data_IF_282421999747
#
_entry.id   IF_282421999747
#
_cell.length_a   1.000
_cell.length_b   1.000
_cell.length_c   1.000
_cell.angle_alpha   90.00
_cell.angle_beta   90.00
_cell.angle_gamma   90.00
#
_symmetry.space_group_name_H-M   'P 1'
#
loop_
_entity.id
_entity.type
_entity.pdbx_description
1 polymer ?
#
# COMPACT_ATOMS: atom_id res chain seq x y z
N UNK A 1 -3.12 -1.65 7.61
CA UNK A 1 -2.38 -2.34 6.84
C UNK A 1 -3.60 -3.47 6.61
N UNK A 2 -4.04 -3.51 5.71
CA UNK A 2 -4.63 -4.64 4.70
C UNK A 2 -3.39 -5.23 5.05
N UNK A 3 -3.58 -6.66 4.89
CA UNK A 3 -2.98 -7.92 4.99
C UNK A 3 -2.19 -7.45 3.23
N UNK A 4 -0.81 -7.76 3.42
CA UNK A 4 -0.31 -7.90 2.08
C UNK A 4 -1.17 -8.43 0.62
N UNK A 5 -1.38 -9.94 1.05
CA UNK A 5 -1.90 -10.40 0.20
C UNK A 5 -3.61 -9.76 -0.48
N UNK A 6 -4.04 -8.51 0.35
CA UNK A 6 -4.94 -8.17 -0.27
C UNK A 6 -4.23 -7.00 -1.09
N UNK A 7 -3.50 -6.39 -1.12
CA UNK A 7 -2.74 -5.23 -2.11
C UNK A 7 -2.23 -6.27 -3.15
N UNK A 8 -1.99 -7.31 -3.25
CA UNK A 8 -1.30 -8.17 -4.52
C UNK A 8 -2.62 -8.42 -4.96
N UNK A 9 -3.92 -8.71 -4.26
CA UNK A 9 -5.04 -9.42 -4.91
C UNK A 9 -5.38 -7.97 -6.17
N UNK A 10 -5.71 -6.53 -5.05
CA UNK A 10 -6.55 -5.45 -5.69
C UNK A 10 -5.15 -5.37 -7.07
N UNK A 11 -3.78 -6.00 -7.40
CA UNK A 11 -3.17 -5.33 -8.16
C UNK A 11 -3.28 -6.44 -9.27
N UNK A 12 -3.91 -7.31 -8.95
CA UNK A 12 -4.10 -8.72 -9.76
C UNK A 12 -5.33 -8.29 -10.38
N UNK A 13 -6.12 -7.40 -10.01
CA UNK A 13 -7.57 -7.34 -10.27
C UNK A 13 -7.42 -6.51 -11.00
N UNK A 14 -6.62 -5.15 -10.77
CA UNK A 14 -6.60 -3.91 -11.81
C UNK A 14 -5.22 -4.23 -12.58
N UNK A 15 -4.63 -4.35 -12.60
CA UNK A 15 -3.29 -4.38 -13.56
C UNK A 15 -2.90 -6.11 -13.90
N UNK A 16 -3.83 -7.21 -13.97
CA UNK A 16 -3.49 -8.17 -14.44
C UNK A 16 -2.73 -8.98 -13.81
N UNK A 17 -1.71 -8.39 -13.11
CA UNK A 17 -0.32 -9.13 -11.98
C UNK A 17 -0.47 -8.71 -10.95
N UNK A 18 0.72 -9.35 -10.22
CA UNK A 18 1.25 -8.36 -8.63
C UNK A 18 2.36 -7.90 -8.67
N UNK A 19 2.52 -6.84 -8.25
CA UNK A 19 3.81 -5.93 -7.99
C UNK A 19 4.40 -6.39 -6.52
N UNK A 20 4.36 -7.33 -6.22
CA UNK A 20 4.57 -7.84 -4.51
C UNK A 20 6.47 -7.56 -3.99
N UNK A 21 6.99 -6.96 -5.02
CA UNK A 21 8.53 -6.70 -4.44
C UNK A 21 8.29 -4.93 -4.18
N UNK A 22 7.20 -4.23 -4.35
CA UNK A 22 6.68 -2.66 -4.17
C UNK A 22 6.17 -2.84 -3.02
N UNK A 23 4.60 -4.11 -2.74
CA UNK A 23 4.29 -3.92 -1.59
C UNK A 23 4.94 -4.51 -0.46
N UNK A 24 6.37 -5.26 -0.63
CA UNK A 24 7.13 -5.39 0.14
C UNK A 24 8.10 -4.75 0.99
N UNK A 25 8.62 -3.59 -0.03
CA UNK A 25 9.47 -2.26 0.19
C UNK A 25 8.54 -1.58 1.19
N UNK A 26 7.41 -1.06 0.71
CA UNK A 26 6.91 -0.14 1.43
C UNK A 26 6.46 -0.43 2.66
N UNK A 27 5.73 -2.00 2.63
CA UNK A 27 5.52 -2.89 4.19
C UNK A 27 6.24 -2.82 4.75
N UNK A 28 7.66 -2.73 4.63
CA UNK A 28 9.31 -3.28 5.39
C UNK A 28 9.28 -2.93 6.71
N UNK A 29 9.15 -1.36 6.84
CA UNK A 29 9.37 -0.97 8.01
C UNK A 29 8.71 -1.87 9.25
N UNK A 30 7.07 -1.84 8.74
CA UNK A 30 6.26 -2.48 9.70
C UNK A 30 6.89 -3.33 10.26
N UNK A 31 8.40 -4.53 10.46
CA UNK A 31 8.94 -5.22 10.73
C UNK A 31 9.42 -4.46 12.16
N UNK A 32 9.79 -2.88 12.50
CA UNK A 32 10.33 -2.62 13.52
C UNK A 32 9.55 -1.74 13.60
N UNK A 33 8.38 -0.84 13.19
CA UNK A 33 7.68 0.34 13.35
C UNK A 33 6.64 -0.11 13.81
N UNK A 34 5.90 -1.19 13.26
CA UNK A 34 4.39 -1.74 13.42
C UNK A 34 3.59 -0.40 12.87
N UNK A 35 2.83 -0.46 13.41
CA UNK A 35 1.31 0.89 12.67
C UNK A 35 1.97 2.14 11.99
N UNK A 36 3.19 2.40 12.73
CA UNK A 36 4.11 3.98 12.50
C UNK A 36 4.74 3.86 11.27
N UNK A 37 4.84 2.46 10.58
CA UNK A 37 5.59 2.10 9.68
C UNK A 37 5.71 2.99 8.22
N UNK A 38 3.76 3.53 7.88
CA UNK A 38 3.70 4.45 6.81
C UNK A 38 3.79 5.67 7.24
N UNK A 39 4.74 5.88 7.81
CA UNK A 39 6.15 7.75 7.79
C UNK A 39 6.88 6.97 6.65
N UNK A 40 7.61 5.87 6.25
CA UNK A 40 8.26 5.91 5.73
C UNK A 40 8.05 4.97 4.33
N UNK A 41 8.03 6.11 3.06
CA UNK A 41 7.63 4.93 1.56
C UNK A 41 6.31 5.34 1.33
N UNK A 42 5.63 5.95 2.46
CA UNK A 42 4.20 6.14 2.13
C UNK A 42 4.06 7.87 1.45
N UNK A 43 4.93 8.76 1.45
CA UNK A 43 4.29 9.65 0.66
C UNK A 43 4.14 9.59 -0.37
N UNK A 44 3.10 10.20 -1.58
CA UNK A 44 2.42 9.71 -3.06
C UNK A 44 4.12 9.61 -3.84
N UNK A 45 5.14 10.48 -3.45
CA UNK A 45 6.32 10.79 -3.99
C UNK A 45 7.19 9.68 -3.97
N UNK A 46 7.47 9.46 -2.79
CA UNK A 46 8.40 8.21 -2.58
C UNK A 46 8.03 6.70 -3.51
N UNK A 47 6.25 6.65 -2.86
CA UNK A 47 5.60 5.03 -2.99
C UNK A 47 5.82 4.90 -4.31
N UNK A 48 4.94 6.13 -5.56
CA UNK A 48 5.48 6.36 -6.87
C UNK A 48 6.65 6.12 -7.19
N UNK A 49 7.52 6.79 -6.43
CA UNK A 49 8.91 6.27 -7.42
C UNK A 49 9.54 5.37 -7.27
N UNK A 50 9.16 4.57 -5.93
CA UNK A 50 9.42 2.95 -5.74
C UNK A 50 8.52 2.44 -6.83
N UNK A 51 7.53 2.58 -7.23
CA UNK A 51 6.66 2.15 -7.60
C UNK A 51 7.26 1.78 -9.36
N UNK A 52 7.72 3.21 -10.06
CA UNK A 52 8.04 3.42 -11.15
C UNK A 52 9.40 2.63 -11.64
N UNK A 53 10.04 2.90 -10.36
CA UNK A 53 11.76 2.18 -11.19
C UNK A 53 11.48 0.77 -11.14
N UNK A 54 10.51 -0.19 -10.43
CA UNK A 54 10.43 -1.84 -9.88
C UNK A 54 9.64 -1.92 -11.16
N UNK A 55 8.38 -1.28 -11.61
CA UNK A 55 7.55 -2.11 -12.24
C UNK A 55 7.32 -0.82 -13.72
N UNK A 56 7.62 0.37 -14.00
CA UNK A 56 7.21 1.62 -14.38
C UNK A 56 5.81 2.17 -14.42
N UNK A 57 4.99 1.85 -15.30
CA UNK A 57 3.92 2.73 -15.35
C UNK A 57 3.07 1.72 -14.06
N UNK A 58 2.66 0.33 -14.27
CA UNK A 58 2.07 -0.34 -13.31
C UNK A 58 2.65 -0.17 -11.79
N UNK A 59 3.81 0.14 -11.55
CA UNK A 59 4.00 0.20 -10.57
C UNK A 59 3.56 1.35 -9.54
N UNK A 60 3.90 2.89 -10.68
CA UNK A 60 2.88 4.16 -10.27
C UNK A 60 1.52 3.62 -9.54
N UNK A 61 0.96 2.52 -11.04
CA UNK A 61 -0.74 2.67 -10.15
C UNK A 61 -0.75 2.08 -9.28
N UNK A 62 0.30 0.46 -8.99
CA UNK A 62 0.37 -0.14 -7.85
C UNK A 62 0.42 0.58 -6.33
N UNK A 63 1.39 1.25 -6.34
CA UNK A 63 1.54 2.43 -4.97
C UNK A 63 0.85 3.69 -4.89
N UNK A 64 -0.37 3.84 -5.87
CA UNK A 64 -1.48 4.45 -5.55
C UNK A 64 -2.87 3.39 -5.00
N UNK A 65 -2.86 2.42 -5.46
CA UNK A 65 -3.51 1.76 -4.86
C UNK A 65 -3.23 1.51 -3.75
N UNK A 66 -2.28 0.82 -3.42
CA UNK A 66 -1.53 1.08 -1.89
C UNK A 66 -1.76 1.71 -1.31
N UNK A 67 -1.50 2.86 -1.50
CA UNK A 67 -1.89 4.05 -0.19
C UNK A 67 -2.90 4.07 -0.11
N UNK A 68 -3.84 4.64 -1.32
CA UNK A 68 -5.92 4.14 -0.97
C UNK A 68 -6.42 3.28 -0.63
N UNK A 69 -5.99 1.95 -0.59
CA UNK A 69 -6.13 0.71 0.39
C UNK A 69 -6.02 0.92 1.64
N UNK A 70 -4.77 1.21 2.00
CA UNK A 70 -4.26 1.87 3.46
C UNK A 70 -5.16 2.88 4.13
N UNK A 71 -5.39 4.28 3.02
CA UNK A 71 -6.43 5.26 3.75
C UNK A 71 -7.48 4.99 4.01
N UNK A 72 -8.05 4.24 3.32
CA UNK A 72 -9.95 3.27 3.30
C UNK A 72 -9.84 2.95 4.29
N UNK A 73 -9.27 2.11 4.71
CA UNK A 73 -9.04 0.84 5.93
C UNK A 73 -9.13 1.48 7.17
N UNK A 74 -7.85 2.41 7.06
CA UNK A 74 -8.20 3.47 8.24
C UNK A 74 -9.07 4.53 8.66
N UNK A 75 -9.94 4.87 7.42
CA UNK A 75 -11.71 5.31 7.66
C UNK A 75 -12.05 4.45 7.74
N UNK A 76 -12.40 3.44 7.35
CA UNK A 76 -13.59 1.99 7.92
C UNK A 76 -13.35 1.94 9.61
N UNK A 77 -12.15 2.01 9.98
CA UNK A 77 -11.85 1.85 11.13
C UNK A 77 -12.25 2.54 12.42
N UNK A 78 -11.99 4.17 11.67
CA UNK A 78 -12.33 5.43 12.24
C UNK A 78 -13.98 5.47 12.56
N UNK A 79 -14.31 5.13 11.24
CA UNK A 79 -15.85 4.93 11.39
C UNK A 79 -16.85 3.80 12.19
N UNK A 80 -16.03 2.85 12.30
CA UNK A 80 -16.75 1.38 12.99
C UNK A 80 -16.02 1.79 14.54
N UNK A 81 -15.38 2.62 14.93
CA UNK A 81 -15.17 2.91 16.01
C UNK A 81 -16.24 4.28 16.75
N UNK A 82 -16.41 4.93 15.93
CA UNK A 82 -17.94 6.44 16.14
C UNK A 82 -18.85 5.39 16.41
N UNK A 83 -19.00 4.19 16.27
CA UNK A 83 -20.76 3.55 15.91
C UNK A 83 -20.55 2.73 17.39
N UNK A 84 -19.37 2.49 17.91
CA UNK A 84 -19.26 1.79 19.45
C UNK A 84 -19.80 2.85 20.50
#
# INVERSE_FOLDING_TARGET
MPKRKYHALIDKIILGKKCNTLHYILDFPSRFYGSKHRKFFHSVEEATLIGLLLYGKDGIISACLHLLADNLESQIKKYLKSLS
#
